data_IF_517728351918
#
_entry.id   IF_517728351918
#
_cell.length_a   1.000
_cell.length_b   1.000
_cell.length_c   1.000
_cell.angle_alpha   90.00
_cell.angle_beta   90.00
_cell.angle_gamma   90.00
#
_symmetry.space_group_name_H-M   'P 1'
#
loop_
_entity.id
_entity.type
_entity.pdbx_description
1 polymer ?
#
# COMPACT_ATOMS: atom_id res chain seq x y z
N UNK A 1 15.21 30.45 -2.57
CA UNK A 1 15.75 29.24 -2.31
C UNK A 1 14.71 28.03 -2.73
N UNK A 2 14.89 27.03 -3.17
CA UNK A 2 13.99 25.91 -3.39
C UNK A 2 14.50 24.55 -2.71
N UNK A 3 13.60 24.29 -2.37
CA UNK A 3 13.95 23.15 -1.59
C UNK A 3 12.77 21.81 -1.60
N UNK A 4 13.88 20.57 -1.52
CA UNK A 4 12.90 19.19 -1.56
C UNK A 4 12.77 18.33 -0.28
N UNK A 5 11.63 18.80 0.40
CA UNK A 5 11.32 17.32 1.38
C UNK A 5 11.16 15.88 0.72
N UNK A 6 11.67 14.94 0.90
CA UNK A 6 11.31 13.55 0.39
C UNK A 6 11.76 12.46 1.75
N UNK A 7 10.75 12.43 2.37
CA UNK A 7 10.77 11.72 3.62
C UNK A 7 9.70 10.37 3.70
N UNK A 8 10.39 9.47 4.34
CA UNK A 8 9.30 8.15 4.46
C UNK A 8 8.63 8.28 5.85
N UNK A 9 7.56 7.39 5.98
CA UNK A 9 6.85 7.58 7.08
C UNK A 9 7.64 7.63 8.38
N UNK A 10 6.74 7.85 9.74
CA UNK A 10 7.44 7.57 10.67
C UNK A 10 6.33 6.37 11.29
N UNK A 11 6.59 4.78 11.42
CA UNK A 11 6.08 4.11 11.77
C UNK A 11 5.54 4.38 12.94
N UNK A 12 3.90 3.74 13.40
CA UNK A 12 3.36 4.56 14.42
C UNK A 12 2.99 6.01 14.70
N UNK A 13 3.62 7.39 14.20
CA UNK A 13 3.67 8.75 14.81
C UNK A 13 2.90 9.34 13.32
N UNK A 14 3.91 9.67 12.08
CA UNK A 14 3.18 10.05 11.11
C UNK A 14 3.32 9.64 9.85
N UNK A 15 2.41 10.07 8.47
CA UNK A 15 2.79 9.83 7.29
C UNK A 15 3.24 10.35 6.75
N UNK A 16 4.14 9.74 5.51
CA UNK A 16 5.14 10.78 4.94
C UNK A 16 4.88 12.07 4.30
N UNK A 17 3.53 12.13 4.52
CA UNK A 17 2.96 13.07 4.06
C UNK A 17 2.73 14.57 4.78
N UNK A 18 2.47 13.81 6.04
CA UNK A 18 2.51 14.98 7.84
C UNK A 18 3.61 15.34 8.03
N UNK A 19 4.58 14.23 8.06
CA UNK A 19 5.73 14.66 7.81
C UNK A 19 6.70 15.28 7.26
N UNK A 20 6.80 15.12 6.13
CA UNK A 20 6.91 16.32 5.13
C UNK A 20 6.43 17.68 5.15
N UNK A 21 4.85 18.12 5.56
CA UNK A 21 3.98 18.97 5.26
C UNK A 21 4.96 20.03 7.17
N UNK A 22 5.09 18.83 7.54
CA UNK A 22 5.79 20.17 8.95
C UNK A 22 6.90 20.28 8.84
N UNK A 23 7.48 19.47 8.06
CA UNK A 23 8.81 20.26 7.47
C UNK A 23 8.91 21.18 6.63
N UNK A 24 8.52 21.23 5.49
CA UNK A 24 7.58 22.15 5.02
C UNK A 24 7.25 23.81 5.64
N UNK A 25 6.44 23.81 6.81
CA UNK A 25 5.90 24.57 7.25
C UNK A 25 6.70 25.34 8.47
N UNK A 26 8.08 24.41 9.32
CA UNK A 26 9.31 24.84 9.90
C UNK A 26 10.27 25.48 8.67
N UNK A 27 10.59 25.14 7.50
CA UNK A 27 11.27 25.86 6.31
C UNK A 27 10.21 26.96 6.19
N UNK A 28 9.06 27.32 5.88
CA UNK A 28 8.28 28.40 5.73
C UNK A 28 8.60 29.65 6.68
N UNK A 29 8.22 28.85 7.92
CA UNK A 29 8.10 30.05 9.40
C UNK A 29 9.87 30.52 9.29
N UNK A 30 10.93 30.22 8.95
CA UNK A 30 12.32 30.24 8.85
C UNK A 30 12.31 31.38 7.72
N UNK A 31 12.16 31.01 6.40
CA UNK A 31 12.42 31.67 5.11
C UNK A 31 11.20 31.91 4.07
N UNK A 32 10.38 32.99 4.61
CA UNK A 32 8.83 32.92 4.03
C UNK A 32 8.94 33.07 2.16
N UNK A 33 9.74 32.81 1.85
CA UNK A 33 10.49 33.10 0.36
C UNK A 33 10.71 31.84 -0.11
N UNK A 34 10.39 30.83 0.63
CA UNK A 34 11.25 29.59 0.38
C UNK A 34 10.55 28.97 -0.62
N UNK A 35 10.87 28.13 -1.95
CA UNK A 35 10.02 27.50 -2.96
C UNK A 35 10.03 25.96 -1.80
N UNK A 36 9.01 25.56 -1.62
CA UNK A 36 9.32 24.04 -0.91
C UNK A 36 8.18 22.89 -1.33
N UNK A 37 8.73 22.09 -2.30
CA UNK A 37 8.06 20.96 -2.72
C UNK A 37 8.19 19.84 -1.70
N UNK A 38 7.40 18.88 -1.46
CA UNK A 38 7.12 17.58 -0.60
C UNK A 38 6.88 16.65 -1.44
N UNK A 39 7.75 16.06 -1.38
CA UNK A 39 7.56 14.36 -2.45
C UNK A 39 7.90 13.00 -1.16
N UNK A 40 6.75 12.75 -0.86
CA UNK A 40 6.38 11.23 -0.27
C UNK A 40 7.23 10.41 -0.47
N UNK A 41 7.45 9.28 0.12
CA UNK A 41 8.44 8.50 -0.46
C UNK A 41 7.88 7.15 0.42
N UNK A 42 8.40 6.13 0.07
CA UNK A 42 7.94 4.58 0.73
C UNK A 42 8.67 3.94 -0.12
N UNK A 43 8.83 2.55 0.80
CA UNK A 43 9.72 1.08 0.99
C UNK A 43 9.60 0.65 0.37
N UNK A 44 8.14 0.16 0.27
CA UNK A 44 7.79 -1.09 -0.52
C UNK A 44 6.45 -1.79 1.02
N UNK A 45 6.21 -0.70 1.96
CA UNK A 45 5.42 -1.02 2.70
C UNK A 45 4.47 0.26 2.98
N UNK A 46 3.68 0.39 4.21
CA UNK A 46 2.49 0.67 4.26
C UNK A 46 2.76 2.60 4.14
N UNK A 47 2.10 2.97 3.27
CA UNK A 47 2.09 4.31 2.83
C UNK A 47 2.70 4.27 1.25
N UNK A 48 3.17 2.99 0.66
CA UNK A 48 3.70 3.58 -0.57
C UNK A 48 2.60 3.47 -1.67
N UNK A 49 1.34 2.83 -1.39
CA UNK A 49 0.23 3.06 -2.69
C UNK A 49 0.01 4.40 -2.72
N UNK A 50 -0.19 5.36 -1.23
CA UNK A 50 -0.98 7.04 -1.06
C UNK A 50 0.56 7.16 -1.74
N UNK A 51 1.79 7.09 -1.61
CA UNK A 51 2.86 7.82 -2.20
C UNK A 51 2.55 8.45 -3.45
N UNK A 52 2.53 6.68 -4.20
CA UNK A 52 2.48 6.88 -5.44
C UNK A 52 0.83 7.16 -5.81
N UNK A 53 0.08 6.93 -5.71
CA UNK A 53 -0.87 7.83 -5.89
C UNK A 53 -0.97 9.28 -6.22
N UNK A 54 -0.20 9.96 -4.80
CA UNK A 54 -0.29 11.38 -4.90
C UNK A 54 0.91 11.57 -6.25
N UNK A 55 2.15 10.92 -6.16
CA UNK A 55 2.90 11.03 -6.86
C UNK A 55 2.94 11.61 -8.37
N UNK A 56 1.93 10.49 -8.97
CA UNK A 56 1.39 9.86 -10.50
C UNK A 56 0.42 10.75 -10.10
N UNK A 57 -0.55 11.03 -9.85
CA UNK A 57 -1.73 11.50 -9.91
C UNK A 57 -2.93 10.31 -10.01
N UNK A 58 -2.83 9.20 -9.37
CA UNK A 58 -3.49 8.20 -9.68
C UNK A 58 -5.11 8.30 -8.92
N UNK A 59 -5.98 7.15 -8.92
CA UNK A 59 -7.17 7.36 -8.52
C UNK A 59 -6.97 6.03 -7.16
N UNK A 60 -7.58 6.43 -6.19
CA UNK A 60 -7.95 5.34 -5.28
C UNK A 60 -8.82 4.74 -5.24
N UNK A 61 -8.81 3.23 -5.12
CA UNK A 61 -10.26 2.36 -5.43
C UNK A 61 -9.81 1.43 -4.01
N UNK A 62 -11.32 1.46 -3.56
CA UNK A 62 -11.54 1.34 -1.87
C UNK A 62 -12.10 -0.80 -2.68
N UNK A 63 -11.76 -1.57 -1.63
CA UNK A 63 -12.54 -3.08 -2.00
C UNK A 63 -12.31 -3.40 -0.72
N UNK A 64 -13.27 -4.30 -0.18
CA UNK A 64 -13.69 -5.44 0.67
C UNK A 64 -13.14 -6.83 0.67
N UNK A 65 -12.39 -6.91 0.95
CA UNK A 65 -11.78 -8.62 0.77
C UNK A 65 -11.32 -9.24 2.17
N UNK A 66 -10.88 -10.24 1.81
CA UNK A 66 -10.55 -11.41 2.78
C UNK A 66 -9.02 -11.05 4.30
N UNK A 67 -9.66 -10.60 5.06
CA UNK A 67 -8.17 -10.39 5.80
C UNK A 67 -7.43 -11.03 6.35
N UNK A 68 -6.09 -11.02 7.26
CA UNK A 68 -5.34 -12.09 7.02
C UNK A 68 -5.75 -13.50 8.09
N UNK A 69 -6.83 -13.45 8.68
CA UNK A 69 -7.81 -14.09 9.46
C UNK A 69 -8.75 -14.30 9.20
N UNK A 70 -9.25 -14.12 8.23
CA UNK A 70 -10.52 -14.39 7.23
C UNK A 70 -11.61 -13.70 7.45
N UNK A 71 -11.52 -12.82 8.28
CA UNK A 71 -12.11 -11.31 8.30
C UNK A 71 -12.35 -10.86 6.97
N UNK A 72 -13.51 -9.90 7.05
CA UNK A 72 -13.53 -8.77 5.77
C UNK A 72 -13.02 -7.53 6.43
N UNK A 73 -12.13 -7.19 5.37
CA UNK A 73 -11.16 -5.69 5.86
C UNK A 73 -11.40 -4.85 4.42
N UNK A 74 -11.61 -3.41 4.73
CA UNK A 74 -11.11 -2.70 3.83
C UNK A 74 -10.22 -2.35 3.55
N UNK A 75 -9.74 -2.98 2.26
CA UNK A 75 -8.27 -2.76 1.30
C UNK A 75 -8.61 -1.46 0.24
N UNK A 76 -7.69 -1.28 -0.31
CA UNK A 76 -6.96 -0.17 -1.45
C UNK A 76 -6.54 -0.81 -2.47
N UNK A 77 -6.34 -0.03 -2.97
CA UNK A 77 -4.64 0.15 -4.39
C UNK A 77 -5.34 1.84 -5.10
N UNK A 78 -4.26 2.04 -5.60
CA UNK A 78 -3.62 2.84 -6.83
C UNK A 78 -4.66 2.32 -8.01
N UNK A 79 -4.88 3.32 -8.68
CA UNK A 79 -4.93 3.46 -10.28
C UNK A 79 -4.24 4.47 -10.85
N UNK A 80 -3.29 3.79 -11.55
CA UNK A 80 -2.81 4.97 -12.51
C UNK A 80 -2.99 4.52 -14.11
N UNK A 81 -4.10 5.49 -14.56
CA UNK A 81 -5.05 5.55 -15.71
C UNK A 81 -3.98 5.66 -16.67
N UNK A 82 -2.81 6.34 -17.06
CA UNK A 82 -1.97 6.83 -18.14
C UNK A 82 -1.26 5.52 -18.56
N UNK A 83 -0.58 4.72 -17.37
CA UNK A 83 -0.16 3.53 -17.53
C UNK A 83 -1.10 2.18 -16.94
N UNK A 84 -2.01 2.00 -17.44
CA UNK A 84 -3.07 1.10 -17.03
C UNK A 84 -2.41 0.15 -15.62
N UNK A 85 -1.93 1.21 -14.69
CA UNK A 85 -1.30 0.36 -13.60
C UNK A 85 -1.77 0.15 -12.57
N UNK A 86 -2.65 -0.74 -11.27
CA UNK A 86 -2.51 -1.03 -10.14
C UNK A 86 -1.16 -1.13 -9.50
N UNK A 87 -1.12 0.00 -8.49
CA UNK A 87 -0.45 -0.33 -7.39
C UNK A 87 -1.00 -0.46 -6.25
N UNK A 88 -0.36 -1.62 -5.14
CA UNK A 88 -0.88 -2.09 -4.23
C UNK A 88 0.07 -2.33 -3.23
N UNK A 89 -0.59 -2.25 -1.79
CA UNK A 89 0.26 -2.91 -0.74
C UNK A 89 -0.26 -3.94 -0.39
N UNK A 90 0.15 -5.20 -0.64
CA UNK A 90 -0.15 -6.78 0.51
C UNK A 90 -0.70 -5.81 2.14
N UNK A 91 0.15 -5.64 2.47
CA UNK A 91 -0.44 -4.33 3.83
C UNK A 91 -2.06 -4.29 4.34
N UNK A 92 -2.94 -4.14 2.94
CA UNK A 92 -4.40 -3.29 2.76
C UNK A 92 -5.01 -4.27 3.46
N UNK A 93 -4.44 -5.84 3.10
CA UNK A 93 -5.36 -6.75 2.74
C UNK A 93 -4.78 -7.90 3.76
N UNK A 94 -3.51 -7.92 4.21
CA UNK A 94 -3.13 -9.15 4.69
C UNK A 94 -1.71 -8.43 6.01
N UNK A 95 -2.31 -7.35 6.18
CA UNK A 95 -0.78 -6.08 7.31
C UNK A 95 -1.22 -6.75 8.88
N UNK A 96 -0.01 -6.95 9.37
CA UNK A 96 -0.02 -6.76 10.54
C UNK A 96 -0.42 -5.99 11.28
N UNK A 97 -0.81 -4.70 11.17
CA UNK A 97 -1.59 -3.89 11.57
C UNK A 97 -3.24 -3.76 11.76
N UNK A 98 -4.16 -4.91 10.64
CA UNK A 98 -5.31 -5.21 10.32
C UNK A 98 -5.83 -5.93 11.77
N UNK A 99 -4.84 -6.65 12.43
CA UNK A 99 -5.75 -7.41 14.16
C UNK A 99 -4.23 -7.16 14.95
N UNK A 100 -4.85 -6.89 16.08
CA UNK A 100 -4.41 -6.93 17.48
C UNK A 100 -3.56 -9.18 17.49
N UNK A 101 -3.91 -9.67 17.05
CA UNK A 101 -3.33 -11.30 16.43
C UNK A 101 -2.23 -11.46 15.86
N UNK A 102 -1.14 -12.53 16.65
CA UNK A 102 -0.19 -12.29 16.17
C UNK A 102 0.73 -13.98 15.65
N UNK A 103 0.02 -14.21 15.02
CA UNK A 103 -0.80 -15.58 14.31
C UNK A 103 0.23 -16.54 12.86
N UNK A 104 1.22 -15.83 13.14
CA UNK A 104 1.57 -15.60 11.20
C UNK A 104 1.50 -17.15 10.63
N UNK A 105 1.34 -18.60 11.92
CA UNK A 105 1.01 -19.47 11.01
C UNK A 105 0.03 -20.02 10.35
N UNK A 106 -1.18 -19.22 10.15
CA UNK A 106 -2.38 -19.36 10.05
C UNK A 106 -2.98 -17.88 9.19
N UNK A 107 -2.59 -17.25 9.53
CA UNK A 107 -2.08 -15.75 8.54
C UNK A 107 -2.25 -16.03 6.98
N UNK A 108 -2.89 -15.65 6.09
CA UNK A 108 -3.49 -16.01 4.54
C UNK A 108 -3.24 -14.50 4.17
N UNK A 109 -2.70 -14.80 2.52
CA UNK A 109 -2.44 -13.40 1.72
C UNK A 109 -3.73 -14.09 0.63
N UNK A 110 -5.05 -14.36 1.34
CA UNK A 110 -6.00 -14.66 0.45
C UNK A 110 -6.17 -13.29 -0.45
N UNK A 111 -6.63 -12.30 0.64
CA UNK A 111 -7.22 -10.96 0.47
C UNK A 111 -6.38 -10.14 -0.97
N UNK A 112 -5.38 -10.48 -0.43
CA UNK A 112 -4.00 -9.69 -1.72
C UNK A 112 -4.43 -10.00 -3.36
N UNK A 113 -4.91 -11.45 -3.54
CA UNK A 113 -5.22 -12.09 -4.63
C UNK A 113 -6.60 -11.66 -5.07
N UNK A 114 -7.49 -11.21 -4.16
CA UNK A 114 -8.71 -10.50 -4.31
C UNK A 114 -8.89 -9.37 -4.86
N UNK A 115 -7.36 -8.71 -4.25
CA UNK A 115 -7.59 -7.10 -4.79
C UNK A 115 -6.76 -7.58 -6.41
N UNK A 116 -5.85 -8.05 -6.76
CA UNK A 116 -5.53 -8.53 -8.05
C UNK A 116 -6.18 -8.86 -8.91
N UNK A 117 -7.41 -9.76 -8.50
CA UNK A 117 -8.82 -10.43 -9.52
C UNK A 117 -9.46 -8.81 -9.33
N UNK A 118 -9.80 -8.00 -8.25
CA UNK A 118 -10.58 -7.21 -8.69
C UNK A 118 -10.15 -6.15 -10.23
N UNK A 119 -8.54 -6.14 -9.70
CA UNK A 119 -8.05 -5.05 -10.74
C UNK A 119 -7.94 -5.53 -12.17
N UNK A 120 -8.07 -7.04 -11.73
CA UNK A 120 -7.94 -7.49 -13.44
C UNK A 120 -9.46 -7.73 -13.95
N UNK A 121 -10.07 -7.44 -13.30
CA UNK A 121 -11.95 -7.78 -13.70
C UNK A 121 -12.16 -6.39 -14.15
N UNK A 122 -11.44 -4.87 -13.90
CA UNK A 122 -11.32 -3.81 -14.44
C UNK A 122 -10.67 -3.51 -15.92
N UNK A 123 -9.97 -4.49 -15.94
CA UNK A 123 -8.96 -4.76 -17.54
C UNK A 123 -7.62 -4.16 -17.26
N UNK A 124 -7.27 -4.03 -16.23
CA UNK A 124 -6.08 -3.96 -15.17
C UNK A 124 -4.93 -5.01 -15.71
N UNK A 125 -3.73 -4.69 -16.22
CA UNK A 125 -2.70 -5.85 -16.46
C UNK A 125 -1.09 -5.64 -16.07
N UNK A 126 -1.32 -4.34 -15.56
CA UNK A 126 0.18 -3.89 -14.99
C UNK A 126 -0.05 -3.53 -13.40
N UNK A 127 1.12 -3.96 -13.18
CA UNK A 127 1.15 -4.12 -11.28
C UNK A 127 2.35 -3.73 -10.47
N UNK A 128 1.82 -2.77 -9.72
CA UNK A 128 3.46 -2.37 -8.90
C UNK A 128 3.02 -2.92 -7.44
N UNK A 129 3.39 -3.81 -6.88
CA UNK A 129 2.75 -4.68 -5.41
C UNK A 129 4.19 -4.40 -4.32
N UNK A 130 4.05 -3.83 -3.61
CA UNK A 130 4.60 -3.77 -1.81
C UNK A 130 4.32 -4.53 -1.63
N UNK A 131 5.57 -5.32 -0.69
CA UNK A 131 5.41 -6.79 -0.09
C UNK A 131 5.52 -6.41 1.78
N UNK A 132 5.47 -5.11 1.99
CA UNK A 132 6.02 -5.10 3.87
C UNK A 132 4.83 -4.65 3.96
N UNK A 133 5.58 -4.85 5.59
CA UNK A 133 4.20 -4.90 6.52
C UNK A 133 3.31 -6.31 6.77
N UNK A 134 3.61 -6.96 6.29
CA UNK A 134 2.67 -8.93 5.84
C UNK A 134 3.21 -9.24 7.45
N UNK A 135 1.69 -9.64 8.24
CA UNK A 135 1.38 -10.36 8.96
C UNK A 135 1.54 -11.98 8.43
N UNK A 136 1.43 -12.41 7.48
CA UNK A 136 1.59 -13.86 6.52
C UNK A 136 2.86 -14.91 6.99
N UNK A 137 2.75 -15.74 6.69
CA UNK A 137 3.36 -16.71 6.31
C UNK A 137 3.89 -17.67 5.65
N UNK A 138 2.08 -17.78 4.58
CA UNK A 138 2.20 -18.50 3.74
C UNK A 138 2.35 -18.50 2.62
N UNK A 139 3.66 -18.30 2.44
CA UNK A 139 4.53 -18.42 1.16
C UNK A 139 3.82 -17.39 -0.10
N UNK A 140 2.56 -16.84 0.09
CA UNK A 140 1.93 -16.36 -1.29
C UNK A 140 0.99 -17.43 -1.63
N UNK A 141 0.83 -18.33 -0.87
CA UNK A 141 -0.05 -19.72 -1.25
C UNK A 141 -1.44 -19.12 -0.82
N UNK A 142 -2.37 -18.47 -0.29
CA UNK A 142 -3.34 -17.84 -0.31
C UNK A 142 -3.82 -16.83 -1.51
N UNK A 143 -2.60 -16.00 -1.81
CA UNK A 143 -3.23 -14.88 -2.77
C UNK A 143 -3.29 -15.97 -4.08
N UNK A 144 -2.19 -16.58 -4.39
CA UNK A 144 -2.52 -17.81 -5.56
C UNK A 144 -3.92 -18.51 -5.88
N UNK A 145 -4.33 -18.84 -4.48
CA UNK A 145 -5.62 -19.66 -4.51
C UNK A 145 -6.05 -18.70 -4.78
N UNK A 146 -6.45 -17.23 -4.22
CA UNK A 146 -7.95 -16.74 -4.70
C UNK A 146 -7.93 -15.92 -6.49
N UNK A 147 -6.34 -16.12 -6.70
CA UNK A 147 -6.57 -16.21 -8.27
C UNK A 147 -6.70 -17.56 -8.99
N UNK A 148 -7.08 -18.42 -8.36
CA UNK A 148 -7.08 -19.58 -8.90
C UNK A 148 -6.48 -20.88 -9.40
N UNK A 149 -4.90 -20.47 -8.76
CA UNK A 149 -4.68 -22.09 -8.04
C UNK A 149 -4.93 -22.52 -7.55
N UNK A 150 -4.34 -24.10 -7.51
CA UNK A 150 -4.89 -25.36 -7.01
C UNK A 150 -3.40 -25.97 -6.68
N UNK A 151 -3.38 -26.27 -5.20
CA UNK A 151 -2.60 -26.83 -4.61
C UNK A 151 -2.75 -28.49 -4.55
N UNK A 152 -2.33 -29.28 -5.06
CA UNK A 152 -2.97 -30.57 -4.71
C UNK A 152 -1.95 -31.66 -4.27
N UNK A 153 -2.67 -32.00 -3.04
CA UNK A 153 -1.49 -33.29 -2.26
C UNK A 153 -1.19 -34.38 -3.26
N UNK A 154 -0.04 -35.31 -3.09
CA UNK A 154 0.15 -36.00 -3.90
C UNK A 154 -0.49 -37.63 -3.68
#
# INVERSE_FOLDING_TARGET
MKVVVAVDSFKGSMTSMEAGMAVKAGILAAKKDAEVIVKPLADGGEGTTDALIEGLKGERVDVTVTGPYHEPVQAYYGYLRESNTAVMEMATAAGITLSDKKEPMIATTYGVGELILHAISRGIRNFIIGIGGSATNDGGVGMLRALGYRFLDE
#
